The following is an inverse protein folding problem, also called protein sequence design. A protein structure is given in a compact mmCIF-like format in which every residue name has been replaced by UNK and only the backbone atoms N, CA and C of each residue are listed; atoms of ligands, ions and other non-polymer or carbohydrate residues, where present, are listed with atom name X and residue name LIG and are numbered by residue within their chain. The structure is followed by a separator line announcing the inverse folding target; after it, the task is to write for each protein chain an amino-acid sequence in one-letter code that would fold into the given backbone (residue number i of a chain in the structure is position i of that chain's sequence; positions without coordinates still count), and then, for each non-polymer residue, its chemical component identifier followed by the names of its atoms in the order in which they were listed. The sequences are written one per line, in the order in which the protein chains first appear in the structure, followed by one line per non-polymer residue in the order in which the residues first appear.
data_IF_302766680004
#
_entry.id   IF_302766680004
#
_cell.length_a   1.000
_cell.length_b   1.000
_cell.length_c   1.000
_cell.angle_alpha   90.00
_cell.angle_beta   90.00
_cell.angle_gamma   90.00
#
_symmetry.space_group_name_H-M   'P 1'
#
loop_
_entity.id
_entity.type
_entity.pdbx_description
1 polymer ?
#
# COMPACT_ATOMS: atom_id res chain seq x y z
N UNK A 1 2.88 17.73 -22.13
CA UNK A 1 2.78 16.42 -20.66
C UNK A 1 4.00 16.06 -20.37
N UNK A 2 4.05 16.88 -18.90
CA UNK A 2 5.46 16.51 -18.19
C UNK A 2 5.45 15.32 -17.79
N UNK A 3 7.01 14.82 -17.25
CA UNK A 3 7.27 13.80 -17.43
C UNK A 3 6.76 13.32 -15.77
N UNK A 4 6.79 14.11 -14.91
CA UNK A 4 5.81 13.80 -13.50
C UNK A 4 4.23 13.34 -13.97
N UNK A 5 3.80 14.66 -14.55
CA UNK A 5 2.07 14.08 -15.04
C UNK A 5 2.11 13.01 -15.85
N UNK A 6 2.99 12.19 -16.21
CA UNK A 6 2.77 11.35 -17.43
C UNK A 6 2.75 9.28 -16.13
N UNK A 7 4.12 9.92 -15.05
CA UNK A 7 4.41 8.61 -14.56
C UNK A 7 3.35 8.92 -13.43
N UNK A 8 2.78 9.41 -12.80
CA UNK A 8 1.71 10.02 -11.84
C UNK A 8 0.56 8.94 -12.59
N UNK A 9 -0.08 9.46 -13.58
CA UNK A 9 -1.42 8.69 -14.29
C UNK A 9 -0.74 7.53 -15.03
N UNK A 10 0.31 7.24 -15.33
CA UNK A 10 0.77 5.28 -15.22
C UNK A 10 0.47 4.71 -14.44
N UNK A 11 1.10 5.12 -13.67
CA UNK A 11 0.97 3.79 -12.27
C UNK A 11 -0.18 4.15 -11.36
N UNK A 12 -1.13 5.17 -11.64
CA UNK A 12 -2.67 5.77 -11.17
C UNK A 12 -3.19 4.79 -11.74
N UNK A 13 -3.32 4.67 -13.00
CA UNK A 13 -4.40 4.03 -13.66
C UNK A 13 -3.90 2.72 -14.26
N UNK A 14 -2.34 1.91 -14.21
CA UNK A 14 -2.47 0.65 -14.43
C UNK A 14 -2.30 0.03 -13.29
N UNK A 15 -2.20 0.42 -11.86
CA UNK A 15 -2.37 -0.21 -10.89
C UNK A 15 -4.14 -0.21 -10.02
N UNK A 16 -4.51 0.65 -10.65
CA UNK A 16 -6.20 0.27 -10.40
C UNK A 16 -7.03 -0.19 -11.56
N UNK A 17 -6.65 -0.24 -12.38
CA UNK A 17 -6.87 -1.19 -13.32
C UNK A 17 -6.77 -2.51 -13.07
N UNK A 18 -5.53 -3.39 -12.70
CA UNK A 18 -5.29 -4.49 -12.33
C UNK A 18 -5.70 -4.84 -10.91
N UNK A 19 -5.69 -3.63 -10.11
CA UNK A 19 -6.40 -3.88 -8.98
C UNK A 19 -8.08 -4.62 -9.20
N UNK A 20 -8.51 -3.30 -9.66
CA UNK A 20 -10.32 -3.92 -10.39
C UNK A 20 -10.12 -5.21 -11.11
N UNK A 21 -9.38 -5.02 -11.75
CA UNK A 21 -10.01 -6.90 -12.67
C UNK A 21 -9.56 -7.89 -11.88
N UNK A 22 -8.11 -8.21 -10.92
CA UNK A 22 -8.44 -9.21 -10.46
C UNK A 22 -9.49 -9.25 -9.04
N UNK A 23 -9.69 -7.97 -8.20
CA UNK A 23 -10.69 -8.17 -7.48
C UNK A 23 -12.31 -8.99 -8.14
N UNK A 24 -12.27 -8.17 -9.50
CA UNK A 24 -13.39 -8.44 -10.12
C UNK A 24 -13.75 -9.94 -10.23
N UNK A 25 -12.38 -10.89 -10.81
CA UNK A 25 -12.04 -11.99 -10.97
C UNK A 25 -12.20 -12.90 -10.09
N UNK A 26 -11.84 -12.79 -8.71
CA UNK A 26 -11.79 -13.49 -7.84
C UNK A 26 -13.42 -13.21 -7.63
N UNK A 27 -13.98 -12.02 -7.01
CA UNK A 27 -15.41 -12.47 -7.08
C UNK A 27 -15.69 -12.95 -7.37
N UNK A 28 -16.04 -13.25 -8.97
CA UNK A 28 -17.15 -14.11 -10.03
C UNK A 28 -16.61 -15.18 -10.16
N UNK A 29 -14.97 -15.51 -10.09
CA UNK A 29 -14.49 -17.19 -10.22
C UNK A 29 -14.72 -18.30 -9.01
N UNK A 30 -14.20 -17.16 -7.88
CA UNK A 30 -14.26 -18.11 -6.69
C UNK A 30 -15.29 -17.76 -5.43
N UNK A 31 -16.14 -19.13 -5.12
CA UNK A 31 -17.00 -18.99 -4.14
C UNK A 31 -16.17 -18.46 -2.28
N UNK A 32 -17.12 -17.26 -1.77
CA UNK A 32 -16.45 -16.74 -0.59
C UNK A 32 -16.47 -17.82 0.44
N UNK A 33 -14.96 -17.93 0.83
CA UNK A 33 -14.51 -18.83 1.63
C UNK A 33 -14.19 -20.06 1.64
N UNK A 34 -14.67 -20.48 0.68
CA UNK A 34 -14.72 -21.80 -0.02
C UNK A 34 -13.60 -21.84 -0.88
N UNK A 35 -13.11 -21.32 -1.63
CA UNK A 35 -12.00 -21.76 -3.11
C UNK A 35 -11.01 -21.33 -2.48
N UNK A 36 -9.99 -21.71 -3.03
CA UNK A 36 -8.62 -21.15 -3.34
C UNK A 36 -7.89 -21.99 -4.17
N UNK A 37 -6.87 -21.59 -4.83
CA UNK A 37 -6.28 -21.49 -6.04
C UNK A 37 -4.36 -21.64 -5.36
N UNK A 38 -4.28 -22.84 -5.17
CA UNK A 38 -2.82 -22.77 -4.60
C UNK A 38 -1.86 -22.32 -6.49
N UNK A 39 -0.97 -21.13 -5.70
CA UNK A 39 0.15 -20.55 -6.80
C UNK A 39 1.00 -21.34 -6.33
N UNK A 40 1.33 -21.56 -5.23
CA UNK A 40 2.90 -22.63 -4.41
C UNK A 40 2.47 -22.93 -3.24
N UNK A 41 1.97 -24.33 -3.71
CA UNK A 41 1.78 -25.51 -2.68
C UNK A 41 2.34 -25.12 -0.74
N UNK A 42 1.02 -24.82 -0.17
CA UNK A 42 1.71 -24.74 0.80
C UNK A 42 2.25 -23.15 1.46
N UNK A 43 2.27 -22.41 1.17
CA UNK A 43 2.41 -21.37 0.89
C UNK A 43 2.11 -20.20 0.15
N UNK A 44 1.34 -19.95 -1.24
CA UNK A 44 0.70 -18.85 -1.97
C UNK A 44 -0.90 -19.63 -2.30
N UNK A 45 -1.75 -19.08 -2.13
CA UNK A 45 -2.81 -18.95 -2.64
C UNK A 45 -3.57 -17.96 -3.32
N UNK A 46 -4.60 -18.04 -4.33
CA UNK A 46 -5.67 -17.30 -4.45
C UNK A 46 -6.45 -17.58 -3.69
N UNK A 47 -7.37 -16.63 -2.85
CA UNK A 47 -8.31 -17.20 -2.24
C UNK A 47 -9.76 -15.90 -1.80
N UNK A 48 -11.03 -16.01 -1.90
CA UNK A 48 -11.76 -15.03 -2.05
C UNK A 48 -12.22 -14.83 -0.54
N UNK A 49 -11.68 -13.29 -0.29
CA UNK A 49 -11.98 -13.13 1.50
C UNK A 49 -12.23 -11.64 1.50
N UNK A 50 -13.30 -11.24 2.42
CA UNK A 50 -13.81 -9.66 2.78
C UNK A 50 -13.43 -9.34 3.78
N UNK A 51 -12.79 -8.21 3.73
CA UNK A 51 -12.30 -7.31 4.69
C UNK A 51 -13.32 -5.93 4.86
N UNK A 52 -13.99 -6.16 6.25
CA UNK A 52 -14.88 -5.22 6.13
C UNK A 52 -13.81 -3.92 7.31
N UNK A 53 -12.43 -3.95 7.66
CA UNK A 53 -12.13 -2.88 7.94
C UNK A 53 -11.71 -3.08 9.15
N UNK A 54 -11.55 -4.44 9.44
CA UNK A 54 -11.50 -4.58 10.90
C UNK A 54 -10.42 -4.72 11.57
N UNK A 55 -9.27 -3.85 10.74
CA UNK A 55 -7.63 -3.91 11.40
C UNK A 55 -7.85 -3.35 13.28
N UNK A 56 -7.70 -4.33 13.75
CA UNK A 56 -7.41 -4.34 15.49
C UNK A 56 -8.78 -4.20 16.48
N UNK A 57 -9.78 -4.46 15.41
CA UNK A 57 -11.53 -4.85 15.69
C UNK A 57 -11.98 -3.52 16.40
N UNK A 58 -11.20 -2.10 16.05
CA UNK A 58 -11.93 -1.08 16.84
C UNK A 58 -13.16 -0.33 16.50
N UNK A 59 -13.69 -0.81 15.14
CA UNK A 59 -14.68 -0.20 14.46
C UNK A 59 -15.91 -1.53 14.35
N UNK A 60 -15.79 -2.50 14.47
CA UNK A 60 -16.20 -3.92 14.00
C UNK A 60 -17.95 -3.87 14.76
N UNK A 61 -17.91 -3.16 15.61
CA UNK A 61 -20.26 -2.62 15.63
C UNK A 61 -19.92 -1.38 15.22
N UNK A 62 -19.45 -0.83 14.45
CA UNK A 62 -20.36 0.62 13.75
C UNK A 62 -20.57 0.36 12.32
N UNK A 63 -21.78 0.37 12.25
CA UNK A 63 -22.76 0.18 10.77
C UNK A 63 -22.11 0.95 9.63
N UNK A 64 -21.51 2.16 9.88
CA UNK A 64 -21.26 2.98 8.74
C UNK A 64 -19.82 2.66 8.86
N UNK A 65 -19.10 1.89 9.09
CA UNK A 65 -17.09 1.84 9.05
C UNK A 65 -16.72 2.05 7.77
N UNK A 66 -17.58 1.71 6.98
CA UNK A 66 -16.96 1.67 5.49
C UNK A 66 -16.86 3.15 5.18
N UNK A 67 -17.88 3.58 5.38
CA UNK A 67 -17.84 5.36 4.86
C UNK A 67 -16.35 6.03 5.78
N UNK A 68 -16.16 5.49 7.14
CA UNK A 68 -15.37 6.40 7.69
C UNK A 68 -13.96 6.30 7.26
N UNK A 69 -13.61 4.90 6.50
CA UNK A 69 -12.80 5.01 5.68
C UNK A 69 -12.66 5.11 4.43
N UNK A 70 -13.99 5.40 3.44
CA UNK A 70 -13.64 6.08 1.96
C UNK A 70 -13.49 8.02 2.73
N UNK A 71 -14.11 8.33 3.99
CA UNK A 71 -13.57 9.86 4.62
C UNK A 71 -12.03 9.80 4.65
N UNK A 72 -11.37 8.58 5.65
CA UNK A 72 -9.97 8.68 5.00
C UNK A 72 -9.37 9.17 3.68
N UNK A 73 -9.90 8.18 2.65
CA UNK A 73 -9.34 7.74 1.42
C UNK A 73 -9.54 9.28 0.27
N UNK A 74 -10.78 10.24 0.98
CA UNK A 74 -10.98 11.55 0.60
C UNK A 74 -9.48 12.47 0.95
N UNK A 75 -9.16 12.06 2.45
CA UNK A 75 -8.47 12.96 2.68
C UNK A 75 -6.84 12.47 2.67
N UNK A 76 -6.97 11.58 2.09
CA UNK A 76 -5.43 10.67 1.55
C UNK A 76 -5.52 11.37 0.50
N UNK A 77 -6.49 11.89 -0.87
CA UNK A 77 -6.35 12.08 -1.80
C UNK A 77 -6.43 13.58 -1.93
N UNK A 78 -6.65 14.04 -1.20
CA UNK A 78 -6.50 16.11 -0.62
C UNK A 78 -4.74 16.11 -0.54
N UNK A 79 -4.26 15.27 0.28
CA UNK A 79 -2.63 14.88 0.35
C UNK A 79 -2.07 14.90 -0.66
N UNK A 80 -2.37 14.03 -1.28
CA UNK A 80 -1.61 13.61 -2.16
C UNK A 80 -1.59 14.14 -3.52
N UNK A 81 -2.50 14.64 -3.58
CA UNK A 81 -2.90 16.16 -4.75
C UNK A 81 -2.25 17.46 -4.38
N UNK A 82 -2.06 17.41 -3.07
CA UNK A 82 -1.57 18.82 -2.05
C UNK A 82 -0.11 18.58 -2.93
N UNK A 83 0.48 17.68 -2.26
CA UNK A 83 2.00 17.02 -2.46
C UNK A 83 2.49 16.91 -3.87
N UNK A 84 1.43 16.30 -4.83
CA UNK A 84 1.95 16.22 -6.47
C UNK A 84 1.86 17.59 -6.88
N UNK A 85 1.62 18.50 -6.79
CA UNK A 85 1.46 19.88 -7.19
C UNK A 85 3.01 20.37 -6.49
N UNK A 86 3.12 20.52 -5.78
CA UNK A 86 4.52 20.72 -5.14
C UNK A 86 5.62 20.30 -5.78
N UNK A 87 5.82 19.12 -6.18
CA UNK A 87 6.69 18.50 -6.53
C UNK A 87 6.81 18.99 -8.02
N UNK A 88 8.49 19.17 -8.34
CA UNK A 88 9.42 19.43 -9.29
C UNK A 88 8.99 18.45 -10.66
N UNK A 89 8.63 19.31 -11.90
CA UNK A 89 8.76 18.67 -13.28
C UNK A 89 9.30 17.65 -13.29
N UNK A 90 10.72 17.33 -12.78
CA UNK A 90 11.72 16.46 -13.35
C UNK A 90 11.42 15.56 -12.33
N UNK A 91 10.68 15.06 -10.91
CA UNK A 91 10.49 14.37 -10.14
C UNK A 91 9.82 13.23 -11.20
N UNK A 92 9.71 12.19 -11.61
CA UNK A 92 9.33 11.00 -12.03
C UNK A 92 9.11 10.02 -11.07
N UNK A 93 9.96 9.97 -10.01
CA UNK A 93 9.90 8.69 -9.19
C UNK A 93 8.48 8.82 -7.69
N UNK A 94 8.84 10.18 -7.39
CA UNK A 94 8.08 10.64 -6.27
C UNK A 94 6.79 10.99 -7.29
N UNK A 95 6.37 11.12 -7.94
CA UNK A 95 5.01 11.16 -9.03
C UNK A 95 4.66 9.76 -8.88
N UNK A 96 5.55 9.11 -9.40
CA UNK A 96 5.14 7.55 -9.73
C UNK A 96 4.53 7.02 -8.29
N UNK A 97 5.37 6.82 -7.28
CA UNK A 97 4.79 6.40 -5.67
C UNK A 97 3.62 6.74 -5.07
N UNK A 98 3.68 8.69 -5.63
CA UNK A 98 2.28 9.61 -5.33
C UNK A 98 0.84 8.42 -6.11
N UNK A 99 1.14 8.34 -7.54
CA UNK A 99 0.36 7.44 -8.19
C UNK A 99 -0.07 6.16 -7.60
N UNK A 100 1.19 4.86 -7.17
CA UNK A 100 0.40 4.35 -6.62
C UNK A 100 0.20 4.12 -5.43
N UNK A 101 0.45 5.01 -4.10
CA UNK A 101 -0.38 5.00 -3.10
C UNK A 101 -1.72 5.41 -3.52
N UNK A 102 -2.09 6.70 -4.65
CA UNK A 102 -3.30 7.27 -5.21
C UNK A 102 -4.32 5.97 -5.31
N UNK A 103 -3.80 5.26 -6.34
CA UNK A 103 -4.44 3.99 -7.01
C UNK A 103 -4.78 3.20 -5.73
N UNK A 104 -3.80 2.42 -4.43
CA UNK A 104 -4.19 1.72 -3.97
C UNK A 104 -5.48 2.10 -2.86
N UNK A 105 -5.62 3.74 -2.37
CA UNK A 105 -6.65 4.37 -1.60
C UNK A 105 -7.83 4.51 -2.31
N UNK A 106 -7.72 4.48 -3.28
CA UNK A 106 -9.36 5.04 -4.43
C UNK A 106 -9.50 3.43 -5.22
N UNK A 107 -8.34 2.25 -4.80
CA UNK A 107 -9.64 1.00 -5.31
C UNK A 107 -10.07 0.17 -4.03
N UNK A 108 -9.38 0.62 -3.21
CA UNK A 108 -10.06 -0.02 -1.87
C UNK A 108 -11.32 0.82 -1.46
N UNK A 109 -11.45 1.83 -1.85
CA UNK A 109 -12.79 2.63 -1.26
C UNK A 109 -13.60 2.72 -2.23
N UNK A 110 -13.26 2.27 -3.82
CA UNK A 110 -14.18 1.81 -4.64
C UNK A 110 -14.89 0.53 -4.14
N UNK A 111 -14.35 -0.36 -3.66
CA UNK A 111 -14.83 -1.66 -3.35
C UNK A 111 -15.95 -1.54 -1.53
N UNK A 112 -15.30 -0.46 -0.90
CA UNK A 112 -16.42 -0.26 0.17
C UNK A 112 -17.59 0.61 -0.20
N UNK A 113 -17.54 1.37 -0.71
CA UNK A 113 -18.47 1.94 -1.65
C UNK A 113 -19.81 1.24 -2.05
N UNK A 114 -19.32 -0.03 -2.96
CA UNK A 114 -19.63 -0.91 -3.60
C UNK A 114 -20.88 -2.35 -2.80
N UNK A 115 -19.65 -2.23 -2.09
CA UNK A 115 -19.55 -4.03 -1.37
C UNK A 115 -19.19 -3.97 0.52
N UNK A 116 -19.26 -2.36 0.80
CA UNK A 116 -18.93 -2.08 2.57
C UNK A 116 -17.79 -2.55 2.92
N UNK A 117 -17.47 -3.85 1.82
CA UNK A 117 -16.02 -4.14 2.48
C UNK A 117 -14.97 -4.38 1.42
N UNK A 118 -14.15 -4.40 1.59
CA UNK A 118 -12.91 -4.85 0.73
C UNK A 118 -12.62 -6.12 0.03
N UNK A 119 -12.25 -6.37 -1.05
CA UNK A 119 -12.02 -8.06 -1.39
C UNK A 119 -10.49 -8.63 -1.44
N UNK A 120 -10.77 -9.01 -0.32
CA UNK A 120 -8.60 -9.53 -0.27
C UNK A 120 -8.52 -11.12 -0.78
N UNK A 121 -7.61 -11.46 -1.67
CA UNK A 121 -7.42 -12.45 -2.55
C UNK A 121 -5.92 -12.94 -1.85
N UNK A 122 -4.84 -12.37 -1.84
CA UNK A 122 -3.19 -13.16 -1.62
C UNK A 122 -3.64 -13.58 -0.29
N UNK A 123 -3.23 -14.64 -0.42
CA UNK A 123 -3.07 -15.50 1.01
C UNK A 123 -1.69 -15.99 1.25
N UNK A 124 -1.21 -15.71 2.05
CA UNK A 124 0.44 -16.42 2.38
C UNK A 124 0.50 -16.75 3.79
N UNK A 125 0.90 -18.20 3.62
CA UNK A 125 0.76 -18.93 4.83
C UNK A 125 1.93 -20.03 4.66
N UNK A 126 1.97 -21.01 6.22
CA UNK A 126 2.97 -21.67 6.27
C UNK A 126 2.05 -22.76 7.06
N UNK A 127 2.14 -24.25 6.83
CA UNK A 127 2.23 -25.24 7.61
C UNK A 127 3.20 -25.77 8.21
N UNK A 128 4.80 -25.57 7.60
CA UNK A 128 5.70 -26.41 7.99
C UNK A 128 6.09 -25.97 9.03
N UNK A 129 6.15 -27.26 10.17
CA UNK A 129 6.20 -27.29 11.56
C UNK A 129 7.69 -26.43 11.73
N UNK A 130 8.70 -26.63 11.10
CA UNK A 130 9.57 -25.86 11.41
C UNK A 130 9.87 -24.24 11.05
N UNK A 131 9.00 -23.50 10.15
CA UNK A 131 8.68 -22.57 9.85
C UNK A 131 7.86 -22.24 11.52
N UNK A 132 6.54 -22.68 11.39
CA UNK A 132 5.61 -22.50 12.50
C UNK A 132 6.73 -22.39 13.76
N UNK A 133 7.18 -22.69 14.20
CA UNK A 133 7.72 -22.80 15.61
C UNK A 133 8.86 -21.57 15.28
N UNK A 134 10.06 -21.48 14.51
CA UNK A 134 10.57 -20.44 14.38
C UNK A 134 9.75 -18.92 14.46
N UNK A 135 8.72 -18.77 13.28
CA UNK A 135 7.93 -17.56 13.56
C UNK A 135 7.64 -17.35 14.33
N UNK A 136 6.60 -18.51 15.42
CA UNK A 136 6.28 -18.64 16.26
C UNK A 136 6.76 -18.03 18.00
N UNK A 137 8.23 -18.14 17.32
CA UNK A 137 9.03 -17.67 18.73
C UNK A 137 9.26 -16.00 18.54
N UNK A 138 9.02 -15.35 16.94
CA UNK A 138 9.33 -13.80 17.24
C UNK A 138 7.80 -12.91 18.03
N UNK A 139 8.02 -12.19 18.57
CA UNK A 139 6.81 -11.64 19.60
C UNK A 139 5.66 -11.19 18.77
N UNK A 140 5.94 -9.94 17.72
CA UNK A 140 5.31 -9.89 16.87
C UNK A 140 4.86 -10.84 15.87
N UNK A 141 5.13 -11.86 15.39
CA UNK A 141 4.88 -12.63 14.34
C UNK A 141 3.48 -13.48 14.96
N UNK A 142 3.97 -13.71 16.35
CA UNK A 142 3.56 -15.38 16.88
C UNK A 142 2.12 -14.74 17.01
N UNK A 143 1.53 -13.54 16.83
CA UNK A 143 -0.08 -13.10 16.93
C UNK A 143 -0.57 -13.77 15.64
N UNK A 144 0.09 -13.66 14.08
CA UNK A 144 -0.04 -14.62 13.35
C UNK A 144 -0.29 -16.09 12.91
N UNK A 145 0.43 -16.56 14.03
CA UNK A 145 0.34 -18.15 14.19
C UNK A 145 -0.61 -18.85 14.94
N UNK A 146 -0.95 -19.92 14.59
CA UNK A 146 -2.30 -20.45 15.55
C UNK A 146 -2.61 -21.65 14.87
N UNK A 147 -2.92 -22.66 15.76
CA UNK A 147 -3.34 -24.22 15.25
C UNK A 147 -2.32 -24.88 14.31
N UNK A 148 -1.41 -24.83 14.67
CA UNK A 148 -0.13 -25.16 13.78
C UNK A 148 0.73 -24.83 12.36
N UNK A 149 0.16 -23.60 12.20
CA UNK A 149 0.04 -22.68 10.65
C UNK A 149 0.35 -21.16 11.15
N UNK A 150 0.95 -20.34 10.67
CA UNK A 150 1.38 -19.02 10.43
C UNK A 150 0.77 -18.35 9.26
N UNK A 151 -0.39 -17.50 9.03
CA UNK A 151 -0.74 -16.75 7.92
C UNK A 151 -0.79 -15.38 8.61
N UNK A 152 0.04 -15.01 7.02
CA UNK A 152 -0.49 -13.25 6.93
C UNK A 152 -1.70 -12.76 6.53
N UNK A 153 -2.57 -11.81 6.90
CA UNK A 153 -3.69 -11.30 6.92
C UNK A 153 -3.97 -10.82 5.35
N UNK A 154 -4.75 -11.57 4.84
CA UNK A 154 -4.84 -11.73 3.34
C UNK A 154 -5.08 -9.91 2.64
N UNK A 155 -4.98 -9.68 1.39
CA UNK A 155 -4.61 -8.86 1.43
C UNK A 155 -4.36 -8.77 -0.32
N UNK A 156 -4.66 -7.84 -1.22
CA UNK A 156 -5.11 -7.36 -2.39
C UNK A 156 -4.09 -6.42 -3.26
N UNK A 157 -4.07 -6.23 -4.68
CA UNK A 157 -3.04 -5.19 -5.54
C UNK A 157 -3.52 -3.73 -5.05
N UNK A 158 -4.52 -3.26 -4.28
CA UNK A 158 -4.06 -2.13 -3.83
C UNK A 158 -3.42 -1.57 -2.70
N UNK A 159 -3.65 -2.81 -1.90
CA UNK A 159 -2.58 -2.77 -0.47
C UNK A 159 -1.05 -2.96 -0.67
N UNK A 160 -0.69 -3.96 -1.99
CA UNK A 160 0.47 -3.89 -2.46
C UNK A 160 0.81 -2.82 -3.14
N UNK A 161 0.26 -1.94 -4.04
CA UNK A 161 0.81 -0.71 -4.42
C UNK A 161 0.69 0.36 -3.18
N UNK A 162 -0.23 0.51 -2.09
CA UNK A 162 0.14 1.51 -1.47
C UNK A 162 1.45 1.05 -0.74
N UNK A 163 1.63 -0.56 0.01
CA UNK A 163 2.83 -0.56 0.89
C UNK A 163 3.91 0.09 -0.43
N UNK A 164 4.11 -0.45 -1.78
CA UNK A 164 5.17 0.02 -2.56
C UNK A 164 5.47 1.36 -2.87
N UNK A 165 4.23 2.35 -2.73
CA UNK A 165 4.28 3.70 -3.14
C UNK A 165 5.20 4.32 -1.79
N UNK A 166 4.15 4.25 -0.57
CA UNK A 166 4.71 4.87 1.02
C UNK A 166 6.14 4.14 0.88
N UNK A 167 6.61 3.21 0.64
CA UNK A 167 8.42 2.74 0.62
C UNK A 167 9.09 3.32 -0.21
N UNK A 168 9.05 3.30 -1.52
CA UNK A 168 9.43 4.90 -2.15
C UNK A 168 9.19 5.86 -1.77
N UNK A 169 8.19 6.59 -1.45
CA UNK A 169 7.91 8.21 -0.90
C UNK A 169 8.80 8.42 -0.04
N UNK A 170 9.72 7.39 1.60
CA UNK A 170 9.94 7.38 2.64
C UNK A 170 11.61 7.52 1.84
N UNK A 171 11.97 6.19 1.28
CA UNK A 171 13.10 6.71 0.47
C UNK A 171 13.47 7.48 -0.29
N UNK A 172 12.64 8.27 -1.08
CA UNK A 172 13.22 9.43 -1.93
C UNK A 172 13.19 10.38 -1.12
N UNK A 173 12.94 10.66 0.25
CA UNK A 173 12.67 11.64 0.96
C UNK A 173 14.20 11.94 1.90
N UNK A 174 14.60 10.43 2.36
CA UNK A 174 15.80 9.90 3.02
C UNK A 174 16.90 10.49 2.01
N UNK A 175 16.81 10.09 0.78
CA UNK A 175 18.30 10.53 -0.12
C UNK A 175 17.95 12.10 -0.89
N UNK A 176 18.01 13.23 -0.52
CA UNK A 176 17.84 14.41 -0.81
C UNK A 176 18.44 14.82 0.97
N UNK A 177 20.12 14.84 0.83
CA UNK A 177 20.65 15.71 1.63
C UNK A 177 20.70 17.34 1.84
N UNK A 178 20.28 17.69 2.99
CA UNK A 178 19.98 19.14 2.62
C UNK A 178 21.68 19.60 1.78
N UNK A 179 21.45 20.22 1.05
CA UNK A 179 22.40 21.06 0.87
C UNK A 179 23.00 21.83 1.12
N UNK A 180 24.52 21.53 1.83
CA UNK A 180 24.62 22.14 3.05
C UNK A 180 24.72 23.58 2.43
N UNK A 181 24.51 24.62 2.97
CA UNK A 181 24.51 26.25 2.98
C UNK A 181 25.92 26.52 3.17
N UNK A 182 26.15 26.93 2.04
CA UNK A 182 27.39 27.68 1.56
C UNK A 182 27.21 28.97 2.68
N UNK A 183 28.22 28.60 3.55
CA UNK A 183 28.28 30.25 4.74
C UNK A 183 28.73 31.40 3.43
N UNK A 184 28.39 32.24 3.97
CA UNK A 184 28.94 33.40 3.11
C UNK A 184 29.64 33.86 3.94
N UNK A 185 31.50 33.27 3.92
CA UNK A 185 32.64 34.21 4.42
C UNK A 185 33.75 33.36 3.99
N UNK A 186 34.26 33.85 2.94
CA UNK A 186 35.76 34.03 2.60
C UNK A 186 35.88 35.66 2.24
N UNK A 187 35.92 36.54 3.48
CA UNK A 187 36.60 38.06 3.38
C UNK A 187 38.06 37.37 2.36
N UNK A 188 38.58 38.31 1.71
CA UNK A 188 39.99 38.65 1.36
C UNK A 188 40.67 39.05 2.75
N UNK A 189 41.99 38.99 3.10
CA UNK A 189 42.88 39.70 3.74
C UNK A 189 43.20 40.77 2.36
N UNK A 190 42.72 41.96 2.78
CA UNK A 190 43.24 42.83 2.01
C UNK A 190 44.72 43.22 2.13
N UNK A 191 45.46 43.36 0.92
CA UNK A 191 46.65 44.04 0.90
C UNK A 191 46.92 45.46 1.54
N UNK A 192 47.92 45.17 1.98
CA UNK A 192 48.15 46.74 2.47
C UNK A 192 49.87 46.74 2.74
N UNK A 193 50.15 48.12 2.47
CA UNK A 193 51.49 48.49 2.40
C UNK A 193 52.53 47.95 1.13
#
# INVERSE_FOLDING_TARGET
VSLKTKWFWITFVVWLVLDQVTKIWVYTNLEYRVDAVALIPGFLEIVHAQNPGAAFGLLNDFEYRHLVFVGFTVVAVGVIVDLYRRLPEADRLMAAALGLIMSGAVGNAIDRLHKRTVTDFVRVFTEDAGWVETLSGVPVINALCGRGSCEWPSFNIADSALLVGVVLFFFQQTGEEPAAEAGPDAAEPGAGG
#
